data_IF_660926138156
#
_entry.id   IF_660926138156
#
_cell.length_a   1.000
_cell.length_b   1.000
_cell.length_c   1.000
_cell.angle_alpha   90.00
_cell.angle_beta   90.00
_cell.angle_gamma   90.00
#
_symmetry.space_group_name_H-M   'P 1'
#
loop_
_entity.id
_entity.type
_entity.pdbx_description
1 polymer ?
#
# COMPACT_ATOMS: atom_id res chain seq x y z
N UNK A 1 -15.21 -5.25 6.61
CA UNK A 1 -14.34 -6.89 7.02
C UNK A 1 -12.92 -6.17 8.01
N UNK A 2 -12.87 -6.67 9.45
CA UNK A 2 -11.63 -6.98 9.68
C UNK A 2 -10.79 -7.82 9.54
N UNK A 3 -9.58 -7.51 8.95
CA UNK A 3 -8.32 -8.22 8.90
C UNK A 3 -7.58 -7.93 9.64
N UNK A 4 -7.33 -8.91 10.72
CA UNK A 4 -6.32 -8.41 11.96
C UNK A 4 -4.95 -10.20 12.59
N UNK A 5 -3.68 -9.93 12.50
CA UNK A 5 -2.91 -10.76 13.06
C UNK A 5 -1.57 -10.11 13.59
N UNK A 6 -0.94 -10.61 14.29
CA UNK A 6 0.78 -10.36 15.06
C UNK A 6 0.37 -8.54 15.53
N UNK A 7 -0.51 -8.08 15.96
CA UNK A 7 -0.88 -7.02 15.92
C UNK A 7 -0.95 -6.09 15.25
N UNK A 8 -1.18 -6.07 13.92
CA UNK A 8 -1.17 -5.39 12.78
C UNK A 8 -2.82 -5.50 12.55
N UNK A 9 -4.01 -4.43 12.37
CA UNK A 9 -5.20 -4.52 12.27
C UNK A 9 -5.20 -3.31 11.19
N UNK A 10 -6.41 -4.20 10.02
CA UNK A 10 -7.02 -3.39 9.12
C UNK A 10 -8.36 -3.75 8.57
N UNK A 11 -9.12 -2.52 8.59
CA UNK A 11 -10.38 -2.85 7.86
C UNK A 11 -10.37 -2.64 6.58
N UNK A 12 -10.87 -3.96 5.72
CA UNK A 12 -11.23 -3.70 4.25
C UNK A 12 -12.58 -3.54 4.09
N UNK A 13 -12.78 -2.72 2.98
CA UNK A 13 -13.69 -2.45 2.33
C UNK A 13 -14.57 -3.54 1.85
N UNK A 14 -15.62 -3.26 1.25
CA UNK A 14 -16.30 -4.39 0.23
C UNK A 14 -15.36 -4.60 -0.93
N UNK A 15 -15.54 -5.64 -1.06
CA UNK A 15 -14.95 -5.76 -2.41
C UNK A 15 -13.09 -5.85 -2.77
N UNK A 16 -12.37 -5.64 -1.63
CA UNK A 16 -11.63 -5.69 -1.29
C UNK A 16 -11.03 -7.43 -1.00
N UNK A 17 -9.65 -7.79 -1.31
CA UNK A 17 -8.90 -9.13 -0.95
C UNK A 17 -7.59 -8.24 0.14
N UNK A 18 -7.23 -9.08 1.05
CA UNK A 18 -6.14 -8.80 1.99
C UNK A 18 -5.90 -10.37 2.95
N UNK A 19 -4.90 -10.33 3.77
CA UNK A 19 -4.12 -11.09 4.36
C UNK A 19 -2.80 -10.76 5.20
N UNK A 20 -2.83 -11.19 6.15
CA UNK A 20 -1.41 -11.03 7.00
C UNK A 20 -0.96 -12.10 7.27
N UNK A 21 0.57 -12.16 6.83
CA UNK A 21 0.92 -13.43 6.72
C UNK A 21 2.37 -13.15 7.48
N UNK A 22 3.19 -14.06 8.04
CA UNK A 22 4.38 -14.18 8.67
C UNK A 22 5.14 -15.26 7.98
N UNK A 23 6.23 -14.91 7.06
CA UNK A 23 6.94 -16.15 6.69
C UNK A 23 8.45 -16.59 7.68
N UNK A 24 8.74 -17.79 7.68
CA UNK A 24 9.47 -18.63 9.01
C UNK A 24 10.63 -17.35 8.82
N UNK A 25 11.30 -17.20 10.09
CA UNK A 25 12.46 -16.28 10.14
C UNK A 25 11.94 -14.66 9.81
N UNK A 26 10.93 -14.31 9.42
CA UNK A 26 10.69 -13.19 9.04
C UNK A 26 9.71 -12.17 9.55
N UNK A 27 9.18 -11.26 9.94
CA UNK A 27 8.73 -10.29 10.17
C UNK A 27 7.29 -10.03 9.06
N UNK A 28 6.04 -10.09 10.09
CA UNK A 28 4.89 -10.16 9.73
C UNK A 28 4.72 -9.15 8.72
N UNK A 29 4.17 -9.31 7.31
CA UNK A 29 3.47 -8.36 6.25
C UNK A 29 1.80 -8.41 5.95
N UNK A 30 1.66 -7.33 5.79
CA UNK A 30 0.41 -7.39 5.55
C UNK A 30 -0.19 -6.84 4.04
N UNK A 31 -1.06 -7.39 3.46
CA UNK A 31 -1.53 -7.48 1.76
C UNK A 31 -2.51 -7.13 1.75
N UNK A 32 -3.11 -5.93 1.20
CA UNK A 32 -4.56 -5.68 0.66
C UNK A 32 -4.52 -5.15 -1.02
N UNK A 33 -5.48 -5.37 -1.41
CA UNK A 33 -5.99 -4.48 -2.45
C UNK A 33 -7.57 -4.85 -3.17
N UNK A 34 -7.96 -3.57 -3.69
CA UNK A 34 -9.24 -3.49 -4.15
C UNK A 34 -9.42 -4.60 -5.55
N UNK A 35 -8.55 -5.79 -5.88
CA UNK A 35 -8.91 -6.50 -6.52
C UNK A 35 -8.26 -8.11 -5.91
N UNK A 36 -7.89 -9.37 -6.65
CA UNK A 36 -8.16 -10.62 -6.21
C UNK A 36 -6.08 -10.26 -5.81
N UNK A 37 -5.57 -10.73 -4.62
CA UNK A 37 -4.36 -11.18 -4.89
C UNK A 37 -4.11 -12.13 -4.69
N UNK A 38 -2.91 -12.67 -5.51
CA UNK A 38 -1.82 -13.91 -6.47
C UNK A 38 -1.98 -14.64 -4.78
N UNK A 39 -2.38 -15.88 -4.56
CA UNK A 39 -2.16 -16.52 -3.78
C UNK A 39 -0.37 -16.94 -2.70
N UNK A 40 0.42 -16.83 -3.60
CA UNK A 40 1.94 -16.38 -3.06
C UNK A 40 2.20 -15.00 -3.75
N UNK A 41 3.09 -13.84 -3.37
CA UNK A 41 3.40 -12.91 -3.68
C UNK A 41 5.41 -12.58 -2.63
N UNK A 42 5.74 -11.88 -3.50
CA UNK A 42 6.90 -11.03 -2.77
C UNK A 42 5.98 -10.13 -1.65
N UNK A 43 7.24 -9.78 -0.62
CA UNK A 43 6.97 -8.51 0.39
C UNK A 43 5.98 -7.73 0.24
N UNK A 44 6.68 -6.74 -0.98
CA UNK A 44 6.42 -5.74 -2.01
C UNK A 44 5.00 -5.67 -3.00
N UNK A 45 4.81 -7.22 -3.07
CA UNK A 45 3.49 -7.45 -4.24
C UNK A 45 4.04 -7.53 -5.94
N UNK A 46 5.00 -8.06 -5.43
CA UNK A 46 5.88 -8.05 -7.05
C UNK A 46 4.90 -8.46 -8.23
N UNK A 47 3.93 -9.63 -7.98
CA UNK A 47 3.15 -10.56 -8.89
C UNK A 47 1.89 -9.60 -9.01
N UNK A 48 0.89 -9.24 -7.54
CA UNK A 48 0.31 -8.25 -7.67
C UNK A 48 0.22 -6.70 -8.64
N UNK A 49 0.99 -5.81 -8.46
CA UNK A 49 1.23 -4.65 -8.89
C UNK A 49 1.89 -5.69 -10.56
N UNK A 50 1.94 -6.21 -10.93
CA UNK A 50 2.31 -6.82 -12.54
C UNK A 50 0.74 -7.44 -13.15
N UNK A 51 -0.11 -7.53 -12.44
CA UNK A 51 -1.54 -7.82 -12.86
C UNK A 51 -2.33 -7.07 -12.69
N UNK A 52 -2.22 -5.72 -11.58
CA UNK A 52 -3.07 -4.64 -11.31
C UNK A 52 -3.57 -4.27 -12.48
N UNK A 53 -5.09 -4.29 -12.56
CA UNK A 53 -6.20 -3.38 -13.86
C UNK A 53 -6.25 -2.00 -13.46
N UNK A 54 -6.60 -1.68 -14.82
CA UNK A 54 -6.67 0.20 -14.31
C UNK A 54 -7.64 0.28 -13.37
N UNK A 55 -7.65 1.89 -12.19
CA UNK A 55 -8.13 1.42 -11.02
C UNK A 55 -7.68 0.55 -9.80
N UNK A 56 -6.35 0.31 -10.10
CA UNK A 56 -6.40 -1.36 -8.86
C UNK A 56 -5.50 0.07 -8.04
N UNK A 57 -5.97 -0.79 -6.50
CA UNK A 57 -5.18 -0.24 -5.64
C UNK A 57 -4.47 -1.52 -4.66
N UNK A 58 -2.89 -1.33 -4.71
CA UNK A 58 -2.11 -2.26 -3.99
C UNK A 58 -1.71 -1.52 -2.56
N UNK A 59 -2.01 -2.43 -1.44
CA UNK A 59 -0.88 -2.02 -0.02
C UNK A 59 -0.15 -3.27 0.13
N UNK A 60 1.05 -2.85 0.91
CA UNK A 60 1.63 -3.91 1.45
C UNK A 60 2.11 -2.98 2.71
N UNK A 61 2.26 -3.12 3.93
CA UNK A 61 2.69 -3.03 5.08
C UNK A 61 3.42 -3.93 5.84
N UNK A 62 4.81 -3.49 5.65
CA UNK A 62 5.98 -4.91 5.95
C UNK A 62 6.28 -4.49 7.67
N UNK A 63 6.37 -5.08 8.25
CA UNK A 63 6.83 -5.00 9.57
C UNK A 63 8.76 -4.90 9.03
N UNK A 64 9.72 -4.46 10.06
CA UNK A 64 11.07 -4.98 9.97
C UNK A 64 11.36 -5.16 11.61
N UNK A 65 12.42 -5.76 11.70
CA UNK A 65 13.15 -6.52 12.78
C UNK A 65 14.19 -5.50 13.18
N UNK A 66 13.70 -4.73 14.36
CA UNK A 66 14.88 -4.10 14.89
C UNK A 66 16.23 -4.77 15.21
N UNK A 67 17.17 -3.66 15.23
CA UNK A 67 18.74 -4.47 15.39
C UNK A 67 19.87 -3.32 15.75
N UNK A 68 20.95 -3.69 15.40
CA UNK A 68 21.90 -3.22 15.21
C UNK A 68 21.82 -1.74 14.63
N UNK A 69 21.65 -2.32 12.94
CA UNK A 69 21.23 -1.70 11.90
C UNK A 69 19.94 -0.28 11.45
N UNK A 70 19.07 -1.14 12.46
CA UNK A 70 17.74 -0.53 11.99
C UNK A 70 16.82 -0.23 13.91
N UNK A 71 16.70 1.11 13.89
CA UNK A 71 16.38 1.64 15.04
C UNK A 71 15.12 2.09 15.00
N UNK A 72 14.12 1.55 15.63
CA UNK A 72 12.78 2.30 15.74
C UNK A 72 12.60 3.81 15.94
N UNK A 73 12.24 4.81 15.75
CA UNK A 73 12.30 6.28 15.97
C UNK A 73 13.29 6.63 15.35
N UNK A 74 14.40 6.38 14.63
CA UNK A 74 15.15 6.81 14.09
C UNK A 74 15.79 7.12 12.86
N UNK A 75 16.15 7.91 11.97
CA UNK A 75 16.62 7.88 10.32
C UNK A 75 15.29 7.75 9.68
N UNK A 76 14.99 6.83 9.00
CA UNK A 76 13.99 6.68 8.30
C UNK A 76 12.51 6.36 9.12
N UNK A 77 12.83 5.68 10.34
CA UNK A 77 11.86 5.18 10.87
C UNK A 77 11.73 6.04 11.99
N UNK A 78 11.80 7.59 11.88
CA UNK A 78 11.50 8.15 13.13
C UNK A 78 10.36 8.86 13.00
N UNK A 79 9.93 9.05 12.03
CA UNK A 79 8.41 9.29 12.03
C UNK A 79 7.39 8.15 12.58
N UNK A 80 6.15 8.94 13.93
CA UNK A 80 5.59 7.45 14.54
C UNK A 80 4.39 7.20 13.93
N UNK A 81 3.85 7.95 12.93
CA UNK A 81 2.77 7.65 12.22
C UNK A 81 2.65 7.76 10.74
N UNK A 82 1.66 7.27 10.66
CA UNK A 82 0.62 7.37 8.94
C UNK A 82 0.75 9.25 8.38
N UNK A 83 1.01 9.30 7.38
CA UNK A 83 0.84 11.06 6.78
C UNK A 83 -0.47 11.53 6.26
N UNK A 84 -1.36 11.30 7.47
CA UNK A 84 -3.08 10.70 6.70
C UNK A 84 -3.60 12.18 6.87
N UNK A 85 -4.42 13.00 6.13
CA UNK A 85 -4.98 12.29 4.79
C UNK A 85 -3.30 11.95 3.79
N UNK A 86 -3.66 11.35 3.20
CA UNK A 86 -2.38 11.10 2.28
C UNK A 86 -2.57 11.90 0.52
N UNK A 87 -1.37 12.98 0.19
CA UNK A 87 -1.93 13.76 -1.05
C UNK A 87 -1.10 12.83 -2.08
N UNK A 88 -1.54 12.65 -3.10
CA UNK A 88 -1.59 12.30 -4.65
C UNK A 88 -0.24 12.87 -4.90
N UNK A 89 0.55 14.42 -4.70
CA UNK A 89 1.83 14.82 -4.75
C UNK A 89 2.84 13.59 -4.58
N UNK A 90 2.09 12.51 -3.63
CA UNK A 90 3.14 11.88 -2.92
C UNK A 90 3.26 10.52 -3.57
N UNK A 91 2.81 10.41 -5.11
CA UNK A 91 2.41 9.56 -5.34
C UNK A 91 3.16 9.85 -6.61
N UNK A 92 4.74 8.87 -6.81
CA UNK A 92 5.22 8.85 -8.34
C UNK A 92 6.17 7.48 -9.11
N UNK A 93 5.65 7.61 -9.76
CA UNK A 93 6.20 6.26 -10.71
C UNK A 93 7.49 6.17 -10.47
N UNK A 94 8.63 7.01 -10.19
CA UNK A 94 9.95 6.23 -9.33
C UNK A 94 10.09 5.93 -8.59
N UNK A 95 9.08 6.13 -7.22
CA UNK A 95 8.80 5.77 -5.98
C UNK A 95 8.68 4.10 -5.86
N UNK A 96 8.21 3.49 -7.63
CA UNK A 96 8.22 2.39 -7.36
C UNK A 96 9.17 1.39 -7.11
N UNK A 97 9.44 -0.31 -6.89
CA UNK A 97 9.94 -0.72 -7.11
C UNK A 97 10.66 -1.52 -8.09
N UNK A 98 9.04 -1.77 -9.08
CA UNK A 98 9.21 -2.05 -10.85
C UNK A 98 8.50 -0.97 -10.98
N UNK A 99 9.28 0.17 -11.82
CA UNK A 99 8.42 1.02 -13.00
C UNK A 99 7.32 0.02 -13.60
N UNK A 100 6.55 0.59 -14.27
CA UNK A 100 5.31 0.10 -15.02
C UNK A 100 4.49 1.39 -15.30
N UNK A 101 3.79 1.60 -16.50
CA UNK A 101 3.29 2.40 -17.02
C UNK A 101 1.90 2.40 -16.67
N UNK A 102 1.49 3.54 -16.51
CA UNK A 102 0.02 3.95 -15.82
C UNK A 102 0.32 3.93 -13.86
N UNK A 103 1.45 3.06 -13.42
CA UNK A 103 1.35 3.19 -11.98
C UNK A 103 2.10 4.25 -11.56
N UNK A 104 2.04 4.48 -9.99
CA UNK A 104 2.76 5.10 -8.87
C UNK A 104 2.61 4.46 -7.93
N UNK A 105 3.90 4.89 -7.18
CA UNK A 105 4.16 4.47 -5.66
C UNK A 105 4.02 5.62 -5.21
N UNK A 106 3.93 5.09 -3.17
CA UNK A 106 4.34 5.73 -2.13
C UNK A 106 5.09 4.73 -1.10
N UNK A 107 5.94 5.17 -0.66
CA UNK A 107 6.78 4.72 0.31
C UNK A 107 6.67 5.62 1.62
N UNK A 108 6.38 4.84 2.84
CA UNK A 108 6.48 5.60 3.82
C UNK A 108 7.22 5.16 5.34
N UNK A 109 8.12 5.30 5.56
CA UNK A 109 8.89 4.22 6.84
C UNK A 109 8.35 5.51 7.95
N UNK A 110 7.59 4.13 9.01
CA UNK A 110 7.50 4.96 10.60
C UNK A 110 7.49 3.79 11.46
N UNK A 111 7.47 4.17 12.73
CA UNK A 111 6.95 3.34 13.73
C UNK A 111 6.18 3.16 14.90
N UNK A 112 5.19 2.16 14.56
CA UNK A 112 4.21 2.33 15.42
C UNK A 112 4.62 1.60 16.80
N UNK A 113 3.42 2.19 17.43
CA UNK A 113 3.81 1.31 19.47
C UNK A 113 3.18 0.08 19.47
N UNK A 114 4.53 -0.81 19.97
CA UNK A 114 4.93 -0.22 21.07
C UNK A 114 6.77 -0.32 20.73
N UNK A 115 6.81 0.99 19.23
CA UNK A 115 8.17 0.50 18.48
C UNK A 115 8.67 -0.31 17.73
N UNK A 116 7.41 -0.44 16.90
CA UNK A 116 7.65 -1.45 15.43
C UNK A 116 7.81 -0.83 14.49
N UNK A 117 9.21 -1.08 13.77
CA UNK A 117 9.29 -0.28 12.71
C UNK A 117 8.60 -0.64 11.64
N UNK A 118 7.73 -0.46 10.39
CA UNK A 118 7.27 -0.57 9.32
C UNK A 118 7.56 0.05 8.07
N UNK A 119 7.67 -0.16 6.88
CA UNK A 119 7.48 0.59 5.69
C UNK A 119 6.08 0.28 5.46
N UNK A 120 5.94 1.21 5.06
CA UNK A 120 4.13 1.55 4.00
C UNK A 120 4.24 1.44 2.89
N UNK A 121 4.18 0.70 1.70
CA UNK A 121 4.45 0.88 0.42
C UNK A 121 2.65 0.75 -0.41
N UNK A 122 2.20 1.84 -1.53
CA UNK A 122 1.06 1.74 -1.74
C UNK A 122 1.58 1.94 -3.50
N UNK A 123 0.34 1.16 -4.20
CA UNK A 123 0.56 1.49 -5.45
C UNK A 123 -1.11 1.38 -5.92
N UNK A 124 -0.62 2.96 -7.05
CA UNK A 124 -2.04 3.20 -7.52
C UNK A 124 -1.77 2.89 -9.16
N UNK A 125 -3.14 2.34 -9.90
CA UNK A 125 -2.68 2.25 -11.64
C UNK A 125 -4.00 3.03 -11.98
N UNK A 126 -3.53 4.23 -12.44
CA UNK A 126 -4.24 5.20 -12.96
C UNK A 126 -4.56 5.06 -14.09
N UNK A 127 -6.27 4.46 -14.76
CA UNK A 127 -6.46 4.25 -15.87
C UNK A 127 -6.00 5.52 -16.92
N UNK A 128 -5.36 4.88 -18.13
CA UNK A 128 -4.98 5.67 -18.80
C UNK A 128 -6.05 5.67 -19.96
N UNK A 129 -6.56 6.88 -19.80
CA UNK A 129 -7.28 7.13 -21.39
C UNK A 129 -6.00 7.63 -22.49
N UNK A 130 -6.22 6.94 -23.46
CA UNK A 130 -5.13 7.27 -24.85
C UNK A 130 -6.10 9.17 -25.10
N UNK A 131 -4.46 9.54 -25.48
CA UNK A 131 -4.55 11.22 -26.05
C UNK A 131 -5.72 10.71 -27.62
N UNK A 132 -6.47 11.83 -27.59
CA UNK A 132 -7.61 11.47 -28.78
C UNK A 132 -8.92 11.31 -28.70
N UNK A 133 -9.40 10.27 -27.30
CA UNK A 133 -10.69 10.36 -27.07
C UNK A 133 -10.96 11.12 -25.43
N UNK A 134 -10.88 12.60 -25.73
CA UNK A 134 -11.57 13.18 -25.11
C UNK A 134 -12.64 12.54 -24.31
N UNK A 135 -13.17 11.77 -22.87
CA UNK A 135 -14.63 11.04 -22.97
C UNK A 135 -15.42 12.36 -22.16
N UNK A 136 -16.52 12.08 -23.23
CA UNK A 136 -17.46 13.29 -22.56
C UNK A 136 -18.22 12.55 -21.42
N UNK A 137 -17.17 13.23 -20.31
CA UNK A 137 -17.46 12.57 -18.94
C UNK A 137 -15.77 12.23 -18.52
N UNK A 138 -15.43 12.48 -17.23
CA UNK A 138 -14.85 11.83 -16.45
C UNK A 138 -15.27 10.49 -16.65
N UNK A 139 -14.32 9.46 -17.08
CA UNK A 139 -14.44 7.45 -16.18
C UNK A 139 -15.34 7.41 -15.13
N UNK A 140 -17.00 7.58 -14.88
CA UNK A 140 -17.57 7.26 -14.06
C UNK A 140 -16.37 5.71 -13.20
N UNK A 141 -15.58 6.18 -12.56
CA UNK A 141 -14.28 5.13 -11.81
C UNK A 141 -13.38 6.39 -11.80
N UNK A 142 -12.94 6.79 -11.85
CA UNK A 142 -11.50 7.78 -11.69
C UNK A 142 -12.29 8.65 -10.44
N UNK A 143 -12.48 7.36 -9.16
CA UNK A 143 -12.55 7.48 -8.09
C UNK A 143 -11.56 8.36 -7.46
N UNK A 144 -11.39 9.31 -6.90
CA UNK A 144 -9.99 9.31 -5.65
C UNK A 144 -9.06 8.34 -5.17
N UNK A 145 -8.59 7.56 -5.90
CA UNK A 145 -7.58 6.84 -5.02
C UNK A 145 -7.11 6.49 -3.91
N UNK A 146 -6.05 8.01 -4.17
CA UNK A 146 -5.90 8.66 -2.52
C UNK A 146 -6.83 8.73 -1.71
N UNK A 147 -8.14 9.48 -1.92
CA UNK A 147 -8.69 10.05 -0.91
C UNK A 147 -9.36 8.43 0.20
N UNK A 148 -9.26 7.63 -1.22
CA UNK A 148 -9.68 5.91 -0.63
C UNK A 148 -9.24 5.45 0.28
N UNK A 149 -7.85 5.53 -0.46
CA UNK A 149 -6.68 4.44 0.64
C UNK A 149 -6.59 5.20 1.79
N UNK A 150 -6.54 6.78 1.52
CA UNK A 150 -6.84 7.27 2.91
C UNK A 150 -7.69 7.14 4.13
N UNK A 151 -8.92 7.04 3.38
CA UNK A 151 -9.74 5.97 4.30
C UNK A 151 -9.59 4.58 4.62
N UNK A 152 -8.74 3.84 4.13
CA UNK A 152 -8.80 2.52 4.77
C UNK A 152 -7.54 2.51 5.70
N UNK A 153 -6.56 3.34 5.31
CA UNK A 153 -5.37 3.53 5.98
C UNK A 153 -5.61 4.19 7.62
N UNK A 154 -6.77 4.99 7.47
CA UNK A 154 -7.28 5.29 9.12
C UNK A 154 -7.47 4.95 10.07
N UNK A 155 -8.01 3.22 9.44
CA UNK A 155 -8.09 2.11 10.18
C UNK A 155 -7.24 0.82 10.70
N UNK A 156 -6.10 1.88 9.91
CA UNK A 156 -4.70 0.63 10.41
C UNK A 156 -4.23 0.77 11.71
N UNK A 157 -4.30 0.03 12.51
CA UNK A 157 -4.23 -0.27 14.13
C UNK A 157 -2.77 -1.52 14.23
#
# INVERSE_FOLDING_TARGET
MRLAAYGIALDLPRGWDGRIYRRPGASPTLHAANFSLPANDADFGSTATARMPPGGIFLALKEYQAGPRLHPGLGLYASDSIPLPLSRRYFHPRALQVGRPGQSGFQHFFTAAPRRPFCLYAVLNTAHVPLGFEPFGTLPGAQDQVGYLSGVLSTLT
#
